data_IF_453781805251
#
_entry.id   IF_453781805251
#
_cell.length_a   1.000
_cell.length_b   1.000
_cell.length_c   1.000
_cell.angle_alpha   90.00
_cell.angle_beta   90.00
_cell.angle_gamma   90.00
#
_symmetry.space_group_name_H-M   'P 1'
#
loop_
_entity.id
_entity.type
_entity.pdbx_description
1 polymer ?
#
# COMPACT_ATOMS: atom_id res chain seq x y z
N UNK A 1 10.67 -14.41 15.12
CA UNK A 1 9.73 -13.11 13.84
C UNK A 1 10.48 -14.03 12.71
N UNK A 2 9.14 -13.69 11.52
CA UNK A 2 9.15 -14.11 10.50
C UNK A 2 10.25 -12.52 9.68
N UNK A 3 11.13 -13.12 8.60
CA UNK A 3 12.18 -12.50 7.81
C UNK A 3 11.03 -11.28 7.23
N UNK A 4 11.58 -10.04 7.90
CA UNK A 4 11.04 -8.84 6.41
C UNK A 4 11.70 -9.36 4.98
N UNK A 5 10.53 -8.83 4.01
CA UNK A 5 10.96 -9.38 2.98
C UNK A 5 11.13 -7.96 1.84
N UNK A 6 10.11 -7.07 2.14
CA UNK A 6 9.85 -5.94 1.45
C UNK A 6 9.42 -4.80 2.24
N UNK A 7 9.78 -3.51 1.97
CA UNK A 7 9.40 -2.22 2.40
C UNK A 7 9.06 -1.65 1.45
N UNK A 8 7.72 -1.04 1.33
CA UNK A 8 6.91 -0.10 0.57
C UNK A 8 6.77 1.22 0.69
N UNK A 9 6.31 2.03 0.31
CA UNK A 9 5.88 3.43 0.00
C UNK A 9 4.54 3.15 0.30
N UNK A 10 3.31 3.82 0.75
CA UNK A 10 1.68 3.25 0.91
C UNK A 10 1.51 4.19 -0.26
N UNK A 11 2.29 4.88 -1.34
CA UNK A 11 1.84 5.68 -2.89
C UNK A 11 2.05 4.43 -3.79
N UNK A 12 2.55 3.74 -3.25
CA UNK A 12 3.17 2.86 -4.32
C UNK A 12 2.50 1.90 -5.05
N UNK A 13 2.42 1.79 -6.52
CA UNK A 13 1.82 0.96 -6.67
C UNK A 13 2.20 -0.66 -6.82
N UNK A 14 2.18 -1.51 -6.65
CA UNK A 14 2.44 -2.96 -6.35
C UNK A 14 2.09 -3.92 -7.22
N UNK A 15 3.10 -4.69 -8.05
CA UNK A 15 2.95 -6.12 -8.27
C UNK A 15 3.49 -7.30 -7.30
N UNK A 16 2.41 -7.84 -7.04
CA UNK A 16 3.14 -9.21 -6.20
C UNK A 16 2.69 -10.36 -7.20
N UNK A 17 3.72 -10.96 -7.39
CA UNK A 17 3.90 -12.74 -8.57
C UNK A 17 4.28 -13.59 -7.40
N UNK A 18 3.34 -14.71 -7.63
CA UNK A 18 3.25 -16.13 -7.54
C UNK A 18 4.24 -16.89 -8.41
N UNK A 19 4.96 -17.66 -7.88
CA UNK A 19 5.38 -19.38 -9.11
C UNK A 19 4.72 -20.28 -8.11
N UNK A 20 4.47 -21.13 -9.08
CA UNK A 20 4.87 -22.85 -8.79
C UNK A 20 4.75 -23.33 -9.83
N UNK A 21 5.17 -24.92 -9.81
CA UNK A 21 5.47 -25.54 -11.03
C UNK A 21 4.63 -27.41 -10.49
N UNK A 22 3.88 -28.12 -11.39
CA UNK A 22 3.53 -28.88 -11.56
C UNK A 22 4.11 -30.32 -11.89
N UNK A 23 5.39 -29.64 -12.65
CA UNK A 23 6.38 -30.90 -12.89
C UNK A 23 5.83 -30.98 -14.47
N UNK A 24 5.63 -32.37 -14.67
CA UNK A 24 5.19 -32.70 -16.26
C UNK A 24 4.09 -32.68 -16.40
N UNK A 25 2.40 -32.77 -15.16
CA UNK A 25 1.71 -33.01 -15.00
C UNK A 25 0.89 -31.35 -15.60
N UNK A 26 0.22 -31.55 -16.38
CA UNK A 26 -0.48 -30.49 -17.46
C UNK A 26 -1.27 -29.71 -16.43
N UNK A 27 -1.66 -30.10 -15.17
CA UNK A 27 -3.28 -29.65 -14.77
C UNK A 27 -2.80 -28.15 -14.29
N UNK A 28 -3.64 -27.67 -14.59
CA UNK A 28 -4.03 -26.30 -14.29
C UNK A 28 -4.40 -25.61 -13.00
N UNK A 29 -2.82 -24.85 -12.19
CA UNK A 29 -3.13 -24.85 -11.16
C UNK A 29 -3.93 -23.46 -10.50
N UNK A 30 -4.39 -23.32 -9.77
CA UNK A 30 -5.12 -22.23 -9.55
C UNK A 30 -4.64 -21.40 -8.23
N UNK A 31 -5.07 -20.31 -8.76
CA UNK A 31 -3.94 -19.47 -7.47
C UNK A 31 -5.12 -18.44 -6.65
N UNK A 32 -4.45 -17.87 -5.43
CA UNK A 32 -5.44 -17.31 -4.89
C UNK A 32 -4.13 -16.60 -3.82
N UNK A 33 -4.68 -15.42 -3.24
CA UNK A 33 -3.96 -14.78 -2.90
C UNK A 33 -4.77 -13.97 -1.29
N UNK A 34 -4.43 -13.97 0.00
CA UNK A 34 -5.36 -14.07 0.86
C UNK A 34 -4.25 -12.70 2.01
N UNK A 35 -4.49 -12.29 2.95
CA UNK A 35 -3.68 -11.51 4.26
C UNK A 35 -3.83 -12.70 5.21
N UNK A 36 -2.73 -12.99 5.52
CA UNK A 36 -3.00 -13.30 7.11
C UNK A 36 -3.01 -12.27 8.14
N UNK A 37 -4.26 -12.38 9.08
CA UNK A 37 -4.25 -11.78 10.04
C UNK A 37 -3.74 -12.46 11.50
N UNK A 38 -2.20 -11.72 10.99
CA UNK A 38 -1.50 -12.39 12.10
C UNK A 38 -2.01 -11.27 13.43
N UNK A 39 -2.35 -11.85 14.22
CA UNK A 39 -2.96 -11.52 15.88
C UNK A 39 -2.22 -10.87 16.73
N UNK A 40 -0.47 -11.38 16.38
CA UNK A 40 0.68 -10.79 17.24
C UNK A 40 0.82 -9.49 16.13
N UNK A 41 0.54 -8.89 15.28
CA UNK A 41 1.27 -7.66 15.11
C UNK A 41 0.27 -6.74 15.52
N UNK A 42 0.98 -5.82 16.47
CA UNK A 42 -0.34 -4.89 16.80
C UNK A 42 -0.44 -3.72 15.77
N UNK A 43 -0.40 -3.52 14.72
CA UNK A 43 -0.11 -2.70 13.66
C UNK A 43 -0.58 -3.84 12.39
N UNK A 44 -1.03 -4.61 12.13
CA UNK A 44 -2.01 -5.07 10.91
C UNK A 44 -2.95 -4.60 10.39
N UNK A 45 -3.25 -3.75 9.90
CA UNK A 45 -4.05 -3.46 8.86
C UNK A 45 -4.94 -4.51 8.41
N UNK A 46 -6.63 -4.32 8.34
CA UNK A 46 -7.39 -4.97 7.47
C UNK A 46 -7.29 -4.13 6.30
N UNK A 47 -7.32 -5.39 5.58
CA UNK A 47 -7.82 -5.20 3.62
C UNK A 47 -8.87 -6.17 2.78
N UNK A 48 -9.67 -5.62 2.42
CA UNK A 48 -10.64 -6.04 1.51
C UNK A 48 -9.97 -6.95 0.58
N UNK A 49 -9.61 -8.14 0.55
CA UNK A 49 -8.85 -9.07 -0.08
C UNK A 49 -10.06 -8.66 -1.32
N UNK A 50 -11.33 -8.67 -1.26
CA UNK A 50 -12.50 -8.53 -2.25
C UNK A 50 -12.83 -7.60 -2.96
N UNK A 51 -11.94 -6.12 -2.43
CA UNK A 51 -12.44 -4.87 -3.17
C UNK A 51 -11.82 -4.40 -4.58
N UNK A 52 -12.06 -4.06 -5.44
CA UNK A 52 -11.73 -4.39 -6.99
C UNK A 52 -11.37 -2.71 -6.94
N UNK A 53 -11.73 -1.69 -6.20
CA UNK A 53 -11.15 -0.21 -6.19
C UNK A 53 -9.21 -0.66 -5.52
N UNK A 54 -9.44 -1.25 -4.57
CA UNK A 54 -7.89 -1.84 -4.49
C UNK A 54 -7.49 -2.78 -4.98
N UNK A 55 -7.95 -3.94 -5.49
CA UNK A 55 -7.45 -4.98 -6.04
C UNK A 55 -7.86 -5.15 -7.58
N UNK A 56 -7.81 -4.65 -8.65
CA UNK A 56 -8.09 -4.26 -9.93
C UNK A 56 -8.74 -5.26 -10.51
N UNK A 57 -7.65 -6.06 -10.56
CA UNK A 57 -7.27 -7.72 -11.34
C UNK A 57 -8.14 -8.95 -10.26
N UNK A 58 -8.31 -8.35 -8.53
CA UNK A 58 -8.57 -9.41 -8.30
C UNK A 58 -7.88 -10.65 -7.40
N UNK A 59 -7.80 -11.23 -6.65
CA UNK A 59 -7.15 -12.06 -5.91
C UNK A 59 -6.50 -13.50 -6.21
N UNK A 60 -7.36 -13.82 -7.28
CA UNK A 60 -7.63 -15.05 -7.96
C UNK A 60 -6.82 -15.60 -8.59
N UNK A 61 -5.32 -15.04 -9.10
CA UNK A 61 -4.27 -14.72 -9.75
C UNK A 61 -3.11 -15.03 -9.86
N UNK A 62 -2.29 -15.96 -10.55
CA UNK A 62 -0.80 -15.56 -10.08
C UNK A 62 0.13 -14.64 -9.97
N UNK A 63 -0.57 -13.63 -10.33
CA UNK A 63 -0.16 -12.17 -9.94
C UNK A 63 -1.67 -11.19 -9.41
N UNK A 64 -1.27 -10.07 -8.44
CA UNK A 64 -1.97 -9.32 -7.86
C UNK A 64 -1.22 -7.89 -8.74
N UNK A 65 -2.63 -6.61 -8.30
CA UNK A 65 -2.19 -5.53 -8.66
C UNK A 65 -2.47 -4.84 -7.20
N UNK A 66 -1.81 -4.13 -6.14
CA UNK A 66 -2.06 -3.47 -5.54
C UNK A 66 -1.99 -2.00 -5.50
N UNK A 67 -3.11 -1.02 -5.89
CA UNK A 67 -3.14 0.34 -5.78
C UNK A 67 -3.01 1.38 -5.08
N UNK A 68 -2.02 2.44 -5.35
CA UNK A 68 -1.55 3.50 -4.76
C UNK A 68 -2.26 3.67 -3.51
N UNK A 69 -1.74 4.08 -2.31
CA UNK A 69 -3.22 4.20 -1.09
C UNK A 69 -3.98 3.14 -0.71
N UNK A 70 -3.47 2.05 -1.41
CA UNK A 70 -4.26 0.69 -0.70
C UNK A 70 -3.94 0.39 0.91
N UNK A 71 -2.25 0.40 0.80
CA UNK A 71 -1.96 0.01 1.65
C UNK A 71 -1.86 1.22 3.13
N UNK A 72 -2.41 1.08 4.24
CA UNK A 72 -2.32 1.78 5.59
C UNK A 72 -0.32 2.53 5.81
N UNK A 73 -0.26 3.26 6.08
CA UNK A 73 1.15 3.62 6.44
C UNK A 73 1.45 3.28 7.92
N UNK A 74 2.74 2.89 7.88
CA UNK A 74 3.10 2.27 9.05
C UNK A 74 3.10 0.71 9.26
N UNK A 75 1.45 0.09 8.75
CA UNK A 75 1.23 -1.00 8.82
C UNK A 75 2.43 -2.25 8.31
N UNK A 76 2.18 -3.36 8.98
CA UNK A 76 3.09 -4.59 8.11
C UNK A 76 1.80 -5.56 7.56
N UNK A 77 1.84 -5.74 6.70
CA UNK A 77 0.75 -7.17 5.99
C UNK A 77 1.70 -8.22 5.30
N UNK A 78 1.03 -9.28 5.80
CA UNK A 78 1.67 -10.33 5.15
C UNK A 78 1.01 -11.12 4.02
N UNK A 79 1.20 -11.27 3.00
CA UNK A 79 0.82 -11.63 1.98
C UNK A 79 0.75 -13.15 1.69
N UNK A 80 -0.33 -14.07 1.86
CA UNK A 80 0.26 -15.20 1.33
C UNK A 80 -0.48 -16.06 0.22
N UNK A 81 0.33 -15.91 -0.60
CA UNK A 81 0.33 -17.35 -2.17
C UNK A 81 -0.30 -18.62 -1.92
N UNK A 82 -1.23 -18.96 -2.67
CA UNK A 82 -1.42 -20.15 -2.17
C UNK A 82 -2.18 -20.60 -3.73
N UNK A 83 -1.03 -22.00 -4.03
CA UNK A 83 -1.15 -22.32 -5.51
C UNK A 83 -2.00 -23.87 -5.25
N UNK A 84 -2.60 -23.83 -5.81
CA UNK A 84 -3.67 -25.63 -6.04
C UNK A 84 -3.77 -26.35 -7.08
N UNK A 85 -3.71 -27.89 -6.98
CA UNK A 85 -3.99 -28.49 -8.26
C UNK A 85 -4.84 -28.58 -8.34
N UNK A 86 -5.57 -28.53 -9.13
CA UNK A 86 -7.14 -28.50 -10.05
C UNK A 86 -7.71 -29.49 -9.56
N UNK A 87 -7.13 -30.92 -9.56
CA UNK A 87 -7.82 -31.69 -9.49
C UNK A 87 -7.31 -33.27 -8.68
N UNK A 88 -6.12 -32.66 -7.99
CA UNK A 88 -5.43 -33.30 -6.71
C UNK A 88 -5.41 -32.53 -5.40
N UNK A 89 -5.46 -32.94 -4.29
CA UNK A 89 -5.54 -32.24 -3.17
C UNK A 89 -4.38 -31.46 -2.43
N UNK A 90 -3.16 -31.45 -3.45
CA UNK A 90 -2.08 -30.44 -3.21
C UNK A 90 -2.01 -29.28 -3.26
N UNK A 91 -1.46 -28.49 -2.30
CA UNK A 91 -1.47 -26.99 -2.46
C UNK A 91 0.00 -26.57 -1.53
N UNK A 92 0.82 -25.89 -2.54
CA UNK A 92 1.48 -25.41 -2.01
C UNK A 92 1.20 -23.36 -1.32
N UNK A 93 1.84 -23.22 -0.62
CA UNK A 93 1.43 -21.90 0.09
C UNK A 93 3.11 -21.10 -0.05
N UNK A 94 3.42 -19.85 -0.06
CA UNK A 94 4.83 -19.07 0.29
C UNK A 94 4.03 -17.67 1.13
N UNK A 95 4.54 -17.12 2.22
CA UNK A 95 4.35 -15.35 2.62
C UNK A 95 5.10 -14.75 2.32
N UNK A 96 4.49 -13.91 2.06
CA UNK A 96 5.43 -12.49 2.00
C UNK A 96 5.07 -11.28 2.54
N UNK A 97 5.86 -10.90 3.53
CA UNK A 97 5.74 -9.82 4.87
C UNK A 97 6.64 -7.96 4.13
N UNK A 98 5.22 -7.28 4.09
CA UNK A 98 5.60 -6.43 3.82
C UNK A 98 5.26 -5.21 4.73
N UNK A 99 6.48 -4.56 5.03
CA UNK A 99 6.49 -3.32 5.91
C UNK A 99 6.17 -2.06 4.73
N UNK A 100 4.75 -0.99 5.42
CA UNK A 100 4.83 -0.37 4.66
C UNK A 100 5.23 0.68 5.44
N UNK A 101 6.18 2.16 4.74
CA UNK A 101 6.86 3.67 5.56
C UNK A 101 5.93 4.17 6.53
N UNK A 102 6.33 4.96 7.09
CA UNK A 102 4.76 5.42 8.09
C UNK A 102 4.93 6.60 7.27
N UNK A 103 4.19 7.51 7.36
CA UNK A 103 4.15 8.70 7.10
C UNK A 103 4.71 9.94 8.15
N UNK A 104 5.57 11.03 7.64
CA UNK A 104 5.73 11.70 8.38
C UNK A 104 5.15 12.49 9.30
N UNK A 105 5.96 12.83 10.66
CA UNK A 105 5.76 13.09 11.84
C UNK A 105 5.72 14.77 12.54
N UNK A 106 5.03 15.16 13.61
CA UNK A 106 5.58 16.12 14.07
C UNK A 106 5.13 17.49 13.15
N UNK A 107 5.80 17.45 12.25
CA UNK A 107 5.77 18.54 11.80
C UNK A 107 4.58 19.70 11.41
N UNK A 108 4.71 21.22 11.02
CA UNK A 108 3.72 22.16 10.99
C UNK A 108 4.24 22.60 9.91
N UNK A 109 2.28 23.12 8.92
CA UNK A 109 2.51 23.43 7.88
C UNK A 109 1.99 25.09 8.61
N UNK A 110 2.41 25.81 8.04
CA UNK A 110 2.00 27.49 7.80
C UNK A 110 2.30 28.47 6.52
N UNK A 111 1.07 29.01 6.68
CA UNK A 111 0.76 29.72 5.08
C UNK A 111 0.65 31.28 5.96
N UNK A 112 1.50 32.20 5.02
CA UNK A 112 1.80 33.80 4.82
C UNK A 112 1.83 34.13 3.66
N UNK A 113 0.69 35.25 3.44
CA UNK A 113 -0.37 35.51 4.61
C UNK A 113 -1.30 34.58 4.41
N UNK A 114 -2.53 35.14 5.29
CA UNK A 114 -3.75 33.61 5.36
C UNK A 114 -4.47 33.85 4.09
N UNK A 115 -4.87 35.15 3.69
CA UNK A 115 -5.56 35.74 2.71
C UNK A 115 -4.98 36.95 1.73
N UNK A 116 -5.92 36.82 0.81
CA UNK A 116 -5.66 37.56 -0.33
C UNK A 116 -6.04 37.93 -1.58
N UNK A 117 -5.55 38.71 -2.84
CA UNK A 117 -6.40 38.58 -3.99
C UNK A 117 -5.94 37.74 -4.82
N UNK A 118 -7.06 37.46 -5.66
CA UNK A 118 -6.58 36.19 -6.78
C UNK A 118 -5.17 36.89 -7.58
N UNK A 119 -4.38 36.38 -8.09
CA UNK A 119 -3.61 36.51 -8.99
C UNK A 119 -2.63 37.91 -8.67
N UNK A 120 -2.75 38.06 -7.33
CA UNK A 120 -1.77 39.36 -7.01
C UNK A 120 -1.30 39.13 -5.57
N UNK A 121 -1.62 38.16 -4.68
CA UNK A 121 -0.83 37.92 -3.30
C UNK A 121 -0.28 36.63 -3.67
N UNK A 122 0.84 36.60 -3.12
CA UNK A 122 2.17 35.51 -3.49
C UNK A 122 1.52 35.19 -1.96
N UNK A 123 1.60 33.76 -1.44
CA UNK A 123 1.46 32.98 -0.82
C UNK A 123 2.56 32.52 -0.40
N UNK A 124 3.52 31.57 0.82
CA UNK A 124 4.71 31.89 1.36
C UNK A 124 3.91 30.50 2.11
N UNK A 125 4.48 29.12 1.55
CA UNK A 125 4.20 28.23 2.54
C UNK A 125 5.15 27.36 2.91
N UNK A 126 5.09 27.56 4.44
CA UNK A 126 6.62 27.07 5.12
C UNK A 126 5.91 25.51 5.54
N UNK A 127 6.89 24.26 5.48
CA UNK A 127 6.29 23.21 6.30
C UNK A 127 8.26 22.68 7.17
N UNK A 128 7.55 22.80 8.52
CA UNK A 128 9.11 23.02 9.06
C UNK A 128 8.62 21.49 10.46
N UNK A 129 9.64 21.20 10.74
CA UNK A 129 9.82 20.25 12.15
C UNK A 129 9.12 19.28 12.03
N UNK A 130 9.14 18.64 10.57
CA UNK A 130 8.62 17.27 10.36
C UNK A 130 10.22 16.16 10.38
N UNK A 131 9.45 15.43 10.77
CA UNK A 131 10.16 13.80 11.06
C UNK A 131 9.89 12.82 10.60
N UNK A 132 10.88 12.03 10.06
CA UNK A 132 10.87 10.76 9.69
C UNK A 132 11.59 9.74 9.54
N UNK A 133 11.79 8.68 9.03
CA UNK A 133 12.68 7.62 8.81
C UNK A 133 13.66 8.07 8.26
N UNK A 134 14.96 7.59 8.65
CA UNK A 134 16.16 8.08 8.25
C UNK A 134 16.09 7.98 6.20
N UNK A 135 15.66 6.95 5.89
CA UNK A 135 15.81 6.29 4.74
C UNK A 135 14.15 7.01 3.69
N UNK A 136 13.88 7.65 4.71
CA UNK A 136 12.78 8.48 3.80
C UNK A 136 12.80 9.90 3.43
N UNK A 137 13.98 10.47 3.79
CA UNK A 137 14.96 11.68 3.68
C UNK A 137 15.22 11.78 2.33
N UNK A 138 15.11 12.88 1.80
CA UNK A 138 14.56 14.34 1.92
C UNK A 138 13.00 13.61 1.64
N UNK A 139 12.09 14.41 2.52
CA UNK A 139 10.59 14.84 2.41
C UNK A 139 10.36 15.40 0.97
N UNK A 140 9.55 14.84 0.41
CA UNK A 140 8.16 15.71 -0.93
C UNK A 140 6.75 16.17 -0.49
N UNK A 141 6.46 17.48 -0.94
CA UNK A 141 5.39 18.00 -0.54
C UNK A 141 4.97 18.25 -1.60
N UNK A 142 3.32 17.84 -1.79
CA UNK A 142 2.66 18.52 -2.78
C UNK A 142 1.65 19.69 -1.93
N UNK A 143 1.22 20.74 -2.95
CA UNK A 143 0.13 21.64 -2.11
C UNK A 143 -0.57 21.89 -3.60
N UNK A 144 -1.81 21.99 -3.46
CA UNK A 144 -3.22 21.90 -4.59
C UNK A 144 -4.19 23.25 -3.87
N UNK A 145 -4.56 23.69 -5.01
CA UNK A 145 -5.68 24.64 -4.87
C UNK A 145 -7.39 23.93 -4.58
N UNK A 146 -7.78 24.44 -3.37
CA UNK A 146 -8.96 23.76 -3.51
C UNK A 146 -10.01 24.83 -3.06
N UNK A 147 -10.67 24.86 -4.43
CA UNK A 147 -12.27 25.46 -5.33
C UNK A 147 -13.46 25.27 -4.20
N UNK A 148 -13.65 25.68 -3.42
CA UNK A 148 -15.14 25.14 -2.41
C UNK A 148 -16.46 26.02 -3.29
N UNK A 149 -17.49 25.50 -4.30
CA UNK A 149 -18.07 25.92 -4.60
C UNK A 149 -19.20 26.22 -3.55
N UNK A 150 -19.83 27.74 -3.14
CA UNK A 150 -20.65 27.99 -2.47
C UNK A 150 -22.14 26.87 -2.74
N UNK A 151 -22.59 26.18 -1.92
CA UNK A 151 -24.20 25.57 -2.79
C UNK A 151 -24.99 26.68 -2.03
N UNK A 152 -25.49 27.45 -3.31
CA UNK A 152 -27.24 28.21 -3.23
C UNK A 152 -27.92 27.63 -3.00
#
# INVERSE_FOLDING_TARGET
>A
LPTLDMVVDSQSRLKLEGFDSSGNDVSVLRYEWTIVSDHNICCSGFLNMSDRSLFPLGTAARYIIIKPGSLTPGVAYIFRFTARHAIEKYSSTADLYVQVKGSPRSGKVSVYPSDGTSAESIFNISCEFWTDDTDAMPLRFEYKFVHSEAKD
#
